data_IF_844418010839
#
_entry.id   IF_844418010839
#
_cell.length_a   1.000
_cell.length_b   1.000
_cell.length_c   1.000
_cell.angle_alpha   90.00
_cell.angle_beta   90.00
_cell.angle_gamma   90.00
#
_symmetry.space_group_name_H-M   'P 1'
#
loop_
_entity.id
_entity.type
_entity.pdbx_description
1 polymer ?
#
# COMPACT_ATOMS: atom_id res chain seq x y z
N UNK A 1 4.54 7.78 -20.62
CA UNK A 1 3.07 8.00 -20.53
C UNK A 1 2.88 7.66 -18.82
N UNK A 2 2.35 8.31 -18.13
CA UNK A 2 2.22 8.35 -16.66
C UNK A 2 1.07 7.37 -16.27
N UNK A 3 1.34 6.87 -14.88
CA UNK A 3 -0.05 6.46 -14.61
C UNK A 3 0.42 6.45 -12.89
N UNK A 4 -0.92 6.43 -12.27
CA UNK A 4 -0.99 6.50 -10.73
C UNK A 4 -1.96 5.02 -10.10
N UNK A 5 -0.81 4.87 -9.49
CA UNK A 5 -1.93 3.84 -8.75
C UNK A 5 -2.74 4.55 -7.04
N UNK A 6 -3.79 4.84 -6.76
CA UNK A 6 -4.03 5.29 -5.56
C UNK A 6 -4.02 4.23 -4.58
N UNK A 7 -3.15 4.37 -3.75
CA UNK A 7 -3.19 3.72 -2.60
C UNK A 7 -3.72 4.01 -1.20
N UNK A 8 -4.14 2.92 -0.49
CA UNK A 8 -4.98 3.49 1.10
C UNK A 8 -4.50 2.32 1.82
N UNK A 9 -3.14 2.85 2.72
CA UNK A 9 -3.39 2.08 3.82
C UNK A 9 -3.99 2.23 4.54
N UNK A 10 -4.20 0.56 5.26
CA UNK A 10 -5.73 0.35 6.44
C UNK A 10 -4.67 0.90 7.51
N UNK A 11 -5.27 1.41 8.12
CA UNK A 11 -4.59 2.41 9.44
C UNK A 11 -6.11 3.01 10.39
N UNK A 12 -5.19 2.87 11.65
CA UNK A 12 -6.32 3.88 12.32
C UNK A 12 -5.02 4.60 13.44
N UNK A 13 -5.75 5.27 13.84
CA UNK A 13 -5.28 6.57 14.25
C UNK A 13 -4.78 6.40 16.09
N UNK A 14 -5.35 5.44 16.29
CA UNK A 14 -4.37 4.65 17.98
C UNK A 14 -3.41 3.86 17.61
N UNK A 15 -2.74 3.20 16.69
CA UNK A 15 -1.98 2.18 16.28
C UNK A 15 -0.83 2.34 16.89
N UNK A 16 -0.26 3.95 16.72
CA UNK A 16 1.28 4.16 16.74
C UNK A 16 1.10 5.29 18.06
N UNK A 17 0.29 5.48 18.46
CA UNK A 17 0.29 6.40 19.70
C UNK A 17 0.10 6.08 20.86
N UNK A 18 1.36 5.72 21.47
CA UNK A 18 2.24 5.23 22.50
C UNK A 18 2.33 6.41 23.66
N UNK A 19 1.10 6.99 23.65
CA UNK A 19 0.75 7.54 24.75
C UNK A 19 -0.63 6.79 25.82
N UNK A 20 -1.79 5.83 24.51
CA UNK A 20 -2.74 5.51 24.86
C UNK A 20 -2.56 3.60 24.84
N UNK A 21 -3.09 3.55 25.95
CA UNK A 21 -3.26 2.35 27.17
C UNK A 21 -3.66 1.06 25.37
N UNK A 22 -3.22 -0.07 26.24
CA UNK A 22 -3.08 -1.48 24.62
C UNK A 22 -4.51 -1.48 24.10
N UNK A 23 -5.78 -0.78 25.25
CA UNK A 23 -6.95 -1.68 24.90
C UNK A 23 -7.66 -0.07 23.53
N UNK A 24 -6.83 1.08 23.98
CA UNK A 24 -7.11 2.50 23.32
C UNK A 24 -6.57 2.46 22.08
N UNK A 25 -5.74 1.47 22.32
CA UNK A 25 -4.68 1.27 20.97
C UNK A 25 -5.71 0.21 19.95
N UNK A 26 -7.00 0.09 20.10
CA UNK A 26 -7.21 -1.58 19.63
C UNK A 26 -8.21 -0.40 18.60
N UNK A 27 -8.27 -1.69 17.64
CA UNK A 27 -9.29 -0.10 16.30
C UNK A 27 -11.08 -0.50 16.66
N UNK A 28 -11.58 0.27 15.97
CA UNK A 28 -13.09 0.74 16.28
C UNK A 28 -13.66 0.00 15.12
N UNK A 29 -14.08 -1.02 15.41
CA UNK A 29 -14.92 -1.18 13.81
C UNK A 29 -15.70 -0.65 13.62
N UNK A 30 -16.77 0.07 14.23
CA UNK A 30 -17.56 0.92 13.82
C UNK A 30 -17.28 2.09 12.73
N UNK A 31 -16.53 2.60 13.80
CA UNK A 31 -15.58 4.28 13.09
C UNK A 31 -14.77 3.51 11.94
N UNK A 32 -14.10 2.48 12.24
CA UNK A 32 -13.35 2.27 10.47
C UNK A 32 -13.86 1.75 9.61
N UNK A 33 -15.26 1.16 9.47
CA UNK A 33 -16.22 0.07 8.72
C UNK A 33 -17.07 1.77 7.98
N UNK A 34 -17.19 2.84 8.76
CA UNK A 34 -17.80 4.36 8.36
C UNK A 34 -16.92 5.11 7.73
N UNK A 35 -15.36 4.84 7.70
CA UNK A 35 -13.79 5.71 6.71
C UNK A 35 -13.51 4.49 5.39
N UNK A 36 -13.95 3.44 5.75
CA UNK A 36 -13.77 2.53 4.57
C UNK A 36 -15.22 2.50 3.58
N UNK A 37 -16.33 3.07 4.01
CA UNK A 37 -17.10 3.44 2.95
C UNK A 37 -16.83 4.74 2.52
N UNK A 38 -16.45 6.05 3.24
CA UNK A 38 -15.92 6.73 2.77
C UNK A 38 -14.91 6.78 1.62
N UNK A 39 -14.29 5.94 1.72
CA UNK A 39 -12.85 5.63 0.55
C UNK A 39 -13.66 4.93 -0.22
N UNK A 40 -13.98 4.04 -0.20
CA UNK A 40 -14.96 3.21 -1.15
C UNK A 40 -15.39 4.20 -2.19
N UNK A 41 -16.38 4.91 -1.52
CA UNK A 41 -17.50 6.00 -2.21
C UNK A 41 -16.56 7.28 -2.88
N UNK A 42 -15.60 7.74 -2.53
CA UNK A 42 -14.73 8.81 -2.97
C UNK A 42 -14.40 7.83 -4.36
N UNK A 43 -13.41 6.62 -3.67
CA UNK A 43 -12.56 5.96 -4.98
C UNK A 43 -13.65 5.54 -6.43
N UNK A 44 -14.66 5.37 -5.98
CA UNK A 44 -15.76 5.18 -7.33
C UNK A 44 -16.42 6.61 -7.81
N UNK A 45 -16.75 7.38 -6.67
CA UNK A 45 -16.73 8.65 -7.78
C UNK A 45 -15.77 9.35 -8.74
N UNK A 46 -14.39 9.03 -8.13
CA UNK A 46 -13.36 9.73 -8.54
C UNK A 46 -12.55 9.47 -9.32
N UNK A 47 -12.32 7.80 -9.35
CA UNK A 47 -11.14 7.15 -10.17
C UNK A 47 -12.02 6.04 -10.46
N UNK A 48 -13.50 6.25 -10.53
CA UNK A 48 -14.25 4.64 -11.11
C UNK A 48 -13.81 3.64 -10.77
N UNK A 49 -13.63 3.72 -9.27
CA UNK A 49 -13.49 2.56 -8.31
C UNK A 49 -11.88 2.22 -8.76
N UNK A 50 -11.60 2.96 -9.46
CA UNK A 50 -9.64 2.22 -9.09
C UNK A 50 -8.86 2.75 -8.03
N UNK A 51 -8.98 1.66 -7.04
CA UNK A 51 -7.75 1.74 -6.42
C UNK A 51 -7.28 0.45 -5.49
N UNK A 52 -6.17 0.58 -4.87
CA UNK A 52 -5.67 -0.52 -4.07
C UNK A 52 -5.84 -0.08 -2.39
N UNK A 53 -6.82 -1.01 -1.42
CA UNK A 53 -6.39 -0.59 -0.57
C UNK A 53 -5.64 -2.13 0.64
N UNK A 54 -4.93 -1.86 1.06
CA UNK A 54 -3.86 -2.72 1.75
C UNK A 54 -4.44 -2.59 3.38
N UNK A 55 -4.70 -3.72 3.43
CA UNK A 55 -5.51 -4.67 4.85
C UNK A 55 -4.46 -5.03 5.89
N UNK A 56 -4.54 -4.16 6.99
CA UNK A 56 -3.72 -4.30 8.07
C UNK A 56 -3.61 -5.67 8.48
N UNK A 57 -2.26 -6.02 9.06
CA UNK A 57 -1.91 -7.11 9.48
C UNK A 57 -1.22 -6.41 10.72
N UNK A 58 -1.53 -6.97 11.89
CA UNK A 58 -0.35 -6.78 12.52
C UNK A 58 -0.78 -7.83 14.52
N UNK A 59 0.34 -8.07 14.59
CA UNK A 59 0.05 -9.16 16.05
C UNK A 59 -1.47 -9.13 17.06
N UNK A 60 -1.70 -7.47 17.07
CA UNK A 60 -2.77 -7.06 18.04
C UNK A 60 -4.19 -7.34 17.39
N UNK A 61 -4.02 -7.24 15.67
CA UNK A 61 -5.17 -7.70 15.44
C UNK A 61 -5.93 -7.90 13.88
N UNK A 62 -5.01 -9.25 13.66
CA UNK A 62 -4.54 -10.29 12.77
C UNK A 62 -5.61 -11.18 11.89
N UNK A 63 -6.47 -11.21 13.16
CA UNK A 63 -8.20 -11.49 12.62
C UNK A 63 -9.11 -10.29 12.70
N UNK A 64 -8.96 -9.75 12.95
CA UNK A 64 -9.64 -8.38 13.50
C UNK A 64 -10.31 -8.08 11.91
N UNK A 65 -9.48 -7.71 10.69
CA UNK A 65 -9.87 -7.67 9.46
C UNK A 65 -10.78 -8.91 8.71
N UNK A 66 -10.79 -9.71 8.75
CA UNK A 66 -11.34 -10.83 8.55
C UNK A 66 -12.97 -11.05 8.70
N UNK A 67 -13.07 -9.93 9.49
CA UNK A 67 -15.21 -10.31 10.40
C UNK A 67 -15.62 -10.21 9.14
N UNK A 68 -16.77 -10.64 9.29
CA UNK A 68 -18.03 -10.64 8.18
C UNK A 68 -18.62 -8.98 7.57
N UNK A 69 -18.58 -8.11 8.21
CA UNK A 69 -18.95 -6.55 8.06
C UNK A 69 -17.39 -5.97 7.02
N UNK A 70 -16.20 -6.71 7.26
CA UNK A 70 -14.79 -6.01 6.66
C UNK A 70 -14.43 -6.83 5.15
N UNK A 71 -15.29 -8.32 5.12
CA UNK A 71 -14.91 -9.22 4.09
C UNK A 71 -16.45 -8.17 3.36
N UNK A 72 -17.25 -8.23 3.61
CA UNK A 72 -18.27 -7.38 2.87
C UNK A 72 -18.03 -6.26 1.99
N UNK A 73 -17.18 -5.43 2.83
CA UNK A 73 -16.35 -4.20 2.23
C UNK A 73 -15.30 -4.70 1.47
N UNK A 74 -14.41 -5.56 1.56
CA UNK A 74 -13.44 -5.87 0.50
C UNK A 74 -14.17 -6.45 -0.53
N UNK A 75 -15.07 -7.01 -0.92
CA UNK A 75 -15.32 -7.38 -1.55
C UNK A 75 -16.17 -6.68 -2.44
N UNK A 76 -16.73 -5.90 -1.88
CA UNK A 76 -17.36 -4.47 -2.16
C UNK A 76 -16.21 -3.56 -3.45
N UNK A 77 -14.88 -3.76 -3.10
CA UNK A 77 -13.86 -2.88 -3.42
C UNK A 77 -13.86 -3.02 -4.55
N UNK A 78 -13.44 -4.81 -4.79
CA UNK A 78 -13.03 -5.72 -5.98
C UNK A 78 -14.08 -5.49 -7.02
N UNK A 79 -16.09 -5.59 -6.35
CA UNK A 79 -16.78 -5.53 -7.57
C UNK A 79 -16.81 -4.20 -8.24
N UNK A 80 -16.29 -3.14 -7.68
CA UNK A 80 -16.09 -1.68 -8.02
C UNK A 80 -15.09 -1.35 -8.87
N UNK A 81 -14.08 -2.60 -8.91
CA UNK A 81 -12.71 -2.46 -10.09
C UNK A 81 -11.79 -1.63 -9.49
N UNK A 82 -11.92 -2.11 -8.01
CA UNK A 82 -11.20 -1.79 -7.01
C UNK A 82 -9.74 -3.15 -6.94
N UNK A 83 -8.74 -3.31 -6.02
CA UNK A 83 -8.41 -4.12 -5.85
C UNK A 83 -7.81 -4.23 -4.24
N UNK A 84 -7.35 -5.51 -3.66
CA UNK A 84 -6.87 -4.90 -2.24
C UNK A 84 -5.43 -6.08 -1.96
N UNK A 85 -4.52 -6.05 -1.27
CA UNK A 85 -3.82 -5.88 -0.52
C UNK A 85 -3.45 -6.54 0.72
N UNK A 86 -2.50 -6.40 1.34
CA UNK A 86 -1.56 -6.99 2.98
C UNK A 86 -0.99 -5.71 2.93
N UNK A 87 -1.23 -5.11 3.83
CA UNK A 87 -0.38 -3.89 4.56
C UNK A 87 0.30 -4.43 6.07
N UNK A 88 1.31 -5.13 5.88
CA UNK A 88 2.14 -5.83 6.76
C UNK A 88 2.82 -4.84 8.40
N UNK A 89 2.13 -4.98 8.90
CA UNK A 89 3.27 -4.46 10.61
C UNK A 89 3.57 -5.50 11.39
N UNK A 90 4.40 -6.16 10.73
CA UNK A 90 5.12 -6.88 11.97
C UNK A 90 6.63 -6.03 12.72
N UNK A 91 5.55 -4.85 13.42
CA UNK A 91 6.48 -4.16 14.47
C UNK A 91 6.04 -3.70 15.84
N UNK A 92 5.86 -3.74 17.12
CA UNK A 92 5.65 -3.16 18.04
C UNK A 92 6.54 -2.00 18.39
N UNK A 93 5.59 -0.57 18.16
CA UNK A 93 6.51 0.46 18.04
C UNK A 93 7.07 1.28 19.13
N UNK A 94 7.14 0.03 20.18
CA UNK A 94 7.99 0.03 21.40
C UNK A 94 8.79 -1.03 21.74
N UNK A 95 8.90 -2.06 20.77
CA UNK A 95 9.86 -3.29 21.37
C UNK A 95 10.62 -3.55 20.62
N UNK A 96 10.36 -3.87 19.26
CA UNK A 96 10.44 -5.18 18.05
C UNK A 96 10.13 -4.05 16.61
N UNK A 97 11.30 -4.53 15.51
CA UNK A 97 10.89 -4.66 14.49
C UNK A 97 11.02 -5.80 13.65
N UNK A 98 10.23 -6.72 13.12
CA UNK A 98 10.37 -8.18 12.47
C UNK A 98 10.40 -8.41 10.96
N UNK A 99 10.47 -7.15 10.10
CA UNK A 99 10.54 -7.11 8.67
C UNK A 99 11.36 -8.23 8.28
N UNK A 100 12.84 -8.62 8.39
CA UNK A 100 13.95 -9.77 8.06
C UNK A 100 13.70 -10.83 8.61
N UNK A 101 12.71 -11.25 9.77
CA UNK A 101 12.24 -12.30 10.47
C UNK A 101 11.35 -13.17 9.21
N UNK A 102 11.87 -13.81 8.79
CA UNK A 102 11.16 -14.85 7.75
C UNK A 102 9.82 -15.58 8.28
N UNK A 103 10.13 -16.10 9.27
CA UNK A 103 9.04 -17.30 9.52
C UNK A 103 7.65 -15.73 10.41
N UNK A 104 8.43 -14.86 11.16
CA UNK A 104 7.01 -13.73 11.10
C UNK A 104 6.33 -13.78 10.11
N UNK A 105 7.19 -13.46 9.34
CA UNK A 105 6.64 -12.26 8.21
C UNK A 105 6.01 -13.41 7.38
N UNK A 106 6.14 -14.82 6.98
CA UNK A 106 5.45 -15.80 6.81
C UNK A 106 4.03 -16.14 7.09
N UNK A 107 4.34 -16.37 8.93
CA UNK A 107 3.12 -16.39 9.18
C UNK A 107 2.02 -15.09 9.11
N UNK A 108 2.13 -14.14 8.89
CA UNK A 108 1.59 -12.59 8.79
C UNK A 108 1.06 -12.64 7.71
N UNK A 109 1.71 -12.75 6.69
CA UNK A 109 1.39 -12.59 5.47
C UNK A 109 0.60 -13.86 5.30
N UNK A 110 0.81 -15.16 5.22
CA UNK A 110 0.06 -16.07 4.83
C UNK A 110 -1.32 -16.17 5.77
N UNK A 111 -1.10 -16.16 6.96
CA UNK A 111 -2.40 -15.84 7.52
C UNK A 111 -3.52 -15.26 6.68
N UNK A 112 -3.29 -14.16 6.21
CA UNK A 112 -3.95 -13.01 5.86
C UNK A 112 -4.56 -13.17 4.50
N UNK A 113 -3.47 -13.59 3.56
CA UNK A 113 -3.79 -14.27 2.66
C UNK A 113 -4.52 -15.66 2.55
N UNK A 114 -4.59 -16.08 3.54
CA UNK A 114 -5.59 -17.60 3.55
C UNK A 114 -6.58 -17.12 3.76
N UNK A 115 -7.18 -16.63 4.78
CA UNK A 115 -8.37 -15.94 5.23
C UNK A 115 -9.01 -15.21 4.09
N UNK A 116 -8.51 -14.48 3.46
CA UNK A 116 -9.40 -13.38 2.17
C UNK A 116 -9.81 -15.09 1.30
N UNK A 117 -8.35 -15.76 1.05
CA UNK A 117 -8.60 -16.58 -0.25
C UNK A 117 -9.81 -17.70 -0.04
N UNK A 118 -9.87 -18.08 1.48
CA UNK A 118 -11.30 -18.71 1.75
C UNK A 118 -12.54 -17.99 1.86
N UNK A 119 -12.58 -16.70 1.93
CA UNK A 119 -13.80 -16.22 1.81
C UNK A 119 -13.74 -15.73 0.36
N UNK A 120 -13.24 -16.12 -0.58
CA UNK A 120 -13.03 -15.79 -2.08
C UNK A 120 -12.78 -14.55 -2.43
N UNK A 121 -11.74 -13.70 -1.67
CA UNK A 121 -10.93 -12.75 -2.02
C UNK A 121 -9.45 -12.77 -2.48
N UNK A 122 -8.94 -12.27 -3.29
CA UNK A 122 -7.70 -12.15 -3.76
C UNK A 122 -6.61 -11.05 -3.72
N UNK A 123 -5.68 -11.33 -2.58
CA UNK A 123 -4.72 -10.05 -2.48
C UNK A 123 -3.56 -10.08 -3.62
N UNK A 124 -3.65 -8.79 -4.60
CA UNK A 124 -2.44 -9.16 -5.37
C UNK A 124 -1.72 -8.13 -5.12
N UNK A 125 -1.23 -7.37 -3.60
CA UNK A 125 -0.02 -6.75 -3.66
C UNK A 125 -0.09 -6.78 -2.44
N UNK A 126 1.64 -6.35 -1.90
CA UNK A 126 2.31 -5.94 -0.71
C UNK A 126 2.44 -4.42 -0.35
N UNK A 127 2.29 -3.64 1.39
CA UNK A 127 3.16 -3.02 1.81
C UNK A 127 3.35 -2.80 2.75
N UNK A 128 4.91 -3.17 3.32
CA UNK A 128 5.16 -2.91 4.59
C UNK A 128 5.16 -1.36 5.47
N UNK A 129 5.14 -2.03 6.11
CA UNK A 129 4.81 -1.35 7.25
C UNK A 129 5.96 0.02 7.79
N UNK A 130 5.94 1.15 7.95
CA UNK A 130 6.96 1.95 7.87
C UNK A 130 7.98 1.87 6.54
N UNK A 131 7.21 1.23 5.31
CA UNK A 131 7.95 1.32 4.49
C UNK A 131 8.74 0.43 4.10
N UNK A 132 9.06 -0.14 5.33
CA UNK A 132 9.42 -1.76 5.62
C UNK A 132 9.68 -2.66 4.78
N UNK A 133 11.17 -3.45 4.07
CA UNK A 133 11.01 -4.66 2.59
C UNK A 133 12.52 -5.22 3.24
N UNK A 134 12.07 -7.07 3.27
CA UNK A 134 13.32 -7.71 3.19
C UNK A 134 13.09 -8.27 1.77
N UNK A 135 14.49 -8.58 1.04
CA UNK A 135 14.45 -9.69 0.53
C UNK A 135 14.12 -11.10 0.50
N UNK A 136 13.94 -11.50 1.50
CA UNK A 136 13.59 -12.70 2.47
C UNK A 136 12.14 -12.76 2.23
N UNK A 137 11.22 -11.50 2.03
CA UNK A 137 9.96 -12.22 1.78
C UNK A 137 9.24 -11.71 0.35
N UNK A 138 10.34 -11.83 -0.65
CA UNK A 138 10.12 -12.10 -1.73
C UNK A 138 9.58 -13.37 -2.70
N UNK A 139 9.69 -14.50 -1.68
CA UNK A 139 9.39 -15.64 -1.84
C UNK A 139 8.32 -15.90 -1.53
N UNK A 140 7.92 -15.40 -0.27
CA UNK A 140 6.65 -15.77 0.49
C UNK A 140 5.48 -15.03 -0.22
N UNK A 141 5.55 -13.68 -1.00
CA UNK A 141 4.64 -13.16 -1.67
C UNK A 141 4.30 -14.03 -2.98
N UNK A 142 5.82 -14.10 -3.48
CA UNK A 142 5.49 -15.11 -5.00
C UNK A 142 4.29 -16.35 -4.60
N UNK A 143 4.71 -16.92 -3.34
CA UNK A 143 4.00 -17.85 -2.97
C UNK A 143 2.15 -18.26 -2.52
N UNK A 144 2.28 -16.74 -1.83
CA UNK A 144 0.76 -16.08 -2.14
C UNK A 144 0.17 -15.55 -3.13
N UNK A 145 0.43 -15.96 -4.19
CA UNK A 145 0.42 -15.15 -5.52
C UNK A 145 0.14 -13.54 -5.29
N UNK A 146 0.68 -13.14 -4.68
CA UNK A 146 0.92 -11.69 -4.93
C UNK A 146 2.52 -10.72 -5.85
N UNK A 147 1.77 -10.20 -6.24
CA UNK A 147 3.04 -9.98 -7.62
C UNK A 147 2.99 -8.59 -7.83
N UNK A 148 2.89 -7.49 -6.68
CA UNK A 148 3.13 -6.02 -6.44
C UNK A 148 3.27 -5.80 -5.43
N UNK A 149 4.53 -5.22 -4.90
CA UNK A 149 5.04 -4.31 -3.77
C UNK A 149 4.71 -2.88 -4.02
N UNK A 150 4.48 -1.96 -3.36
CA UNK A 150 4.57 -0.71 -3.07
C UNK A 150 5.59 0.12 -2.02
N UNK A 151 6.52 -1.08 -1.52
CA UNK A 151 6.94 -0.27 -0.05
C UNK A 151 7.85 0.48 -0.38
N UNK A 152 8.43 0.58 -1.73
CA UNK A 152 9.57 1.64 -2.25
C UNK A 152 9.10 3.10 -2.05
N UNK A 153 9.82 3.99 -1.29
CA UNK A 153 10.51 5.40 -1.41
C UNK A 153 11.49 5.54 -1.84
N UNK A 154 11.56 5.91 -3.29
CA UNK A 154 13.06 5.85 -3.36
C UNK A 154 13.76 6.94 -2.34
N UNK A 155 15.33 6.64 -2.37
CA UNK A 155 16.25 7.92 -1.55
C UNK A 155 15.92 7.51 0.09
N UNK A 156 14.84 6.97 0.52
CA UNK A 156 14.08 6.91 1.79
C UNK A 156 15.29 6.02 2.75
N UNK A 157 15.68 6.70 3.72
CA UNK A 157 16.78 5.25 5.09
C UNK A 157 16.17 6.10 6.41
N UNK A 158 15.82 5.02 6.94
CA UNK A 158 14.96 4.70 8.06
C UNK A 158 15.96 3.99 9.27
N UNK A 159 16.53 4.87 10.32
CA UNK A 159 17.13 4.04 11.49
C UNK A 159 15.86 4.44 12.71
N UNK A 160 15.65 3.47 13.36
CA UNK A 160 14.78 3.65 14.42
C UNK A 160 15.25 2.86 15.83
N UNK A 161 15.18 2.92 16.95
CA UNK A 161 16.11 2.88 18.10
C UNK A 161 17.29 1.13 17.61
N UNK A 162 17.72 1.71 16.67
CA UNK A 162 19.62 1.06 16.37
C UNK A 162 18.94 0.19 15.42
N UNK A 163 18.28 -0.18 15.07
CA UNK A 163 17.59 -0.73 13.72
C UNK A 163 17.28 -0.54 12.45
N UNK A 164 17.57 -0.91 11.53
CA UNK A 164 17.42 -0.79 9.75
C UNK A 164 16.07 -0.76 9.40
N UNK A 165 14.91 0.09 9.90
CA UNK A 165 13.68 -0.54 9.20
C UNK A 165 13.34 -0.36 8.06
N UNK A 166 14.17 0.72 7.17
CA UNK A 166 13.42 0.85 5.75
C UNK A 166 14.96 1.67 5.11
N UNK A 167 15.53 0.76 3.97
CA UNK A 167 16.20 1.30 3.06
C UNK A 167 16.15 1.13 1.58
N UNK A 168 15.99 1.74 0.96
CA UNK A 168 15.46 2.31 -0.16
C UNK A 168 16.47 2.80 -1.11
N UNK A 169 17.97 3.30 -0.60
CA UNK A 169 18.96 4.48 -1.30
C UNK A 169 19.54 3.40 -2.11
N UNK A 170 19.28 4.01 -3.58
CA UNK A 170 19.50 3.59 -4.87
C UNK A 170 18.28 2.52 -5.23
N UNK A 171 17.39 2.60 -4.83
CA UNK A 171 15.91 2.14 -5.78
C UNK A 171 16.14 2.89 -7.10
N UNK A 172 15.40 2.14 -7.73
CA UNK A 172 14.30 2.93 -8.76
C UNK A 172 13.72 3.87 -8.99
N UNK A 173 13.63 5.46 -9.39
CA UNK A 173 12.29 5.86 -9.17
C UNK A 173 11.11 5.98 -10.01
N UNK A 174 11.06 4.71 -10.68
CA UNK A 174 10.12 4.12 -11.37
C UNK A 174 9.99 2.86 -11.11
N UNK A 175 8.92 1.93 -11.69
CA UNK A 175 8.51 0.36 -11.70
C UNK A 175 9.50 -0.15 -11.94
N UNK A 176 10.04 -1.46 -11.36
CA UNK A 176 10.90 -2.46 -11.83
C UNK A 176 10.60 -3.68 -11.67
N UNK A 177 11.05 -4.61 -11.80
CA UNK A 177 11.20 -5.97 -10.75
C UNK A 177 12.29 -6.45 -10.19
N UNK A 178 11.62 -6.76 -9.11
CA UNK A 178 13.25 -6.94 -7.55
C UNK A 178 14.18 -7.91 -8.25
N UNK A 179 14.97 -8.41 -7.78
CA UNK A 179 15.99 -8.89 -7.39
C UNK A 179 15.68 -9.24 -5.86
N UNK A 180 15.82 -10.96 -5.94
CA UNK A 180 16.14 -11.75 -4.84
C UNK A 180 17.39 -11.59 -3.88
N UNK A 181 18.33 -10.91 -4.55
CA UNK A 181 19.33 -10.60 -3.32
C UNK A 181 19.67 -9.17 -2.87
N UNK A 182 18.62 -8.17 -3.26
CA UNK A 182 18.57 -6.97 -3.25
C UNK A 182 17.33 -6.29 -3.64
N UNK A 183 16.28 -6.17 -2.76
CA UNK A 183 15.34 -5.79 -3.15
C UNK A 183 15.10 -4.33 -3.85
N UNK A 184 15.86 -3.41 -4.16
CA UNK A 184 16.70 -1.94 -4.17
C UNK A 184 16.79 -2.22 -5.48
N UNK A 185 17.24 -3.12 -6.35
CA UNK A 185 18.07 -3.56 -7.38
C UNK A 185 16.77 -4.03 -8.64
N UNK A 186 16.88 -3.80 -9.83
CA UNK A 186 15.97 -4.83 -10.59
C UNK A 186 17.13 -5.95 -10.68
N UNK A 187 16.13 -6.87 -10.91
CA UNK A 187 16.21 -8.44 -10.60
C UNK A 187 15.46 -9.34 -11.87
N UNK A 188 15.74 -10.56 -11.45
CA UNK A 188 14.50 -11.23 -11.85
C UNK A 188 13.31 -12.55 -11.46
N UNK A 189 13.07 -11.86 -9.63
CA UNK A 189 11.82 -12.07 -9.12
C UNK A 189 10.59 -11.93 -9.98
N UNK A 190 9.66 -12.61 -9.34
CA UNK A 190 8.44 -12.33 -9.70
C UNK A 190 7.34 -11.07 -9.50
N UNK A 191 8.19 -10.53 -8.62
CA UNK A 191 7.44 -9.39 -7.99
C UNK A 191 7.93 -8.30 -8.45
N UNK A 192 7.28 -7.45 -8.65
CA UNK A 192 7.03 -5.98 -9.30
C UNK A 192 7.43 -5.06 -8.27
N UNK A 193 8.16 -3.73 -7.53
CA UNK A 193 7.97 -2.55 -7.12
C UNK A 193 7.18 -1.52 -7.91
N UNK A 194 6.49 -1.21 -7.50
CA UNK A 194 5.36 0.14 -7.40
C UNK A 194 6.05 1.27 -6.73
N UNK A 195 7.32 2.42 -7.19
CA UNK A 195 7.56 2.91 -5.88
C UNK A 195 6.59 4.54 -5.57
N UNK A 196 6.70 4.79 -4.30
CA UNK A 196 5.80 5.73 -3.86
C UNK A 196 6.18 7.28 -4.32
N UNK A 197 5.51 7.99 -5.39
CA UNK A 197 5.74 9.03 -5.83
C UNK A 197 5.16 10.21 -5.40
N UNK A 198 3.85 10.14 -4.47
CA UNK A 198 3.38 10.58 -3.78
C UNK A 198 2.51 10.34 -2.75
N UNK A 199 2.78 11.27 -1.58
CA UNK A 199 2.15 10.72 0.01
C UNK A 199 1.22 12.06 0.25
N UNK A 200 -0.17 12.12 0.38
CA UNK A 200 -1.12 13.04 0.15
C UNK A 200 -1.40 13.38 1.81
N UNK A 201 -0.88 12.62 2.93
CA UNK A 201 -1.22 13.24 4.14
C UNK A 201 0.08 14.01 4.07
N UNK A 202 1.07 14.22 3.61
CA UNK A 202 2.51 15.12 3.79
C UNK A 202 2.82 15.73 3.05
N UNK A 203 2.44 15.39 1.96
CA UNK A 203 2.51 16.68 0.23
C UNK A 203 1.50 17.52 0.66
N UNK A 204 1.63 19.00 0.37
CA UNK A 204 0.59 19.96 0.08
C UNK A 204 0.37 20.10 -0.76
N UNK A 205 -1.06 20.19 -1.53
CA UNK A 205 -1.46 20.59 -3.05
C UNK A 205 -0.69 21.02 -3.99
N UNK A 206 -0.36 22.45 -3.56
CA UNK A 206 0.76 23.01 -4.73
C UNK A 206 2.26 21.84 -4.65
N UNK A 207 2.55 21.06 -3.70
CA UNK A 207 3.31 20.03 -4.10
C UNK A 207 3.11 18.89 -4.86
N UNK A 208 2.14 18.17 -4.52
CA UNK A 208 1.41 17.44 -5.51
C UNK A 208 1.33 17.79 -6.77
N UNK A 209 1.06 18.54 -7.29
CA UNK A 209 0.93 19.62 -8.86
C UNK A 209 2.15 19.91 -9.17
N UNK A 210 3.37 19.94 -8.13
CA UNK A 210 4.87 20.15 -8.95
C UNK A 210 5.19 18.92 -9.23
N UNK A 211 5.16 17.85 -8.28
CA UNK A 211 5.41 16.59 -8.92
C UNK A 211 4.24 15.98 -9.87
N UNK A 212 3.85 15.77 -10.16
CA UNK A 212 2.66 15.61 -11.11
C UNK A 212 3.22 16.10 -12.28
N UNK A 213 3.45 17.28 -12.05
CA UNK A 213 4.14 17.74 -13.53
C UNK A 213 5.54 17.39 -13.95
N UNK A 214 6.55 17.64 -13.06
CA UNK A 214 7.99 16.86 -12.82
C UNK A 214 7.91 15.22 -13.41
N UNK A 215 7.17 14.49 -13.06
CA UNK A 215 6.89 13.16 -13.56
C UNK A 215 6.22 13.27 -14.73
N UNK A 216 5.65 13.66 -15.16
CA UNK A 216 4.52 14.08 -16.69
C UNK A 216 5.87 14.19 -17.76
N UNK A 217 7.12 14.93 -17.57
CA UNK A 217 7.90 15.36 -18.21
C UNK A 217 9.22 13.95 -18.44
N UNK A 218 8.68 12.79 -17.27
CA UNK A 218 10.01 11.77 -17.81
C UNK A 218 9.74 10.83 -18.81
N UNK A 219 10.52 10.43 -19.76
CA UNK A 219 10.59 9.75 -20.72
C UNK A 219 9.81 8.23 -20.08
N UNK A 220 9.45 7.76 -21.59
CA UNK A 220 9.07 6.41 -21.30
C UNK A 220 7.67 6.13 -20.74
N UNK A 221 7.73 4.96 -20.42
CA UNK A 221 6.52 4.55 -19.20
C UNK A 221 6.58 4.86 -18.06
N UNK A 222 5.64 5.44 -16.85
CA UNK A 222 5.88 6.18 -16.03
C UNK A 222 4.96 5.22 -14.39
N UNK A 223 5.34 5.24 -14.26
CA UNK A 223 4.11 4.21 -12.83
C UNK A 223 4.87 4.45 -11.43
N UNK A 224 3.65 5.32 -10.74
CA UNK A 224 4.19 5.54 -9.25
C UNK A 224 2.69 5.35 -8.76
N UNK A 225 3.11 5.16 -6.73
CA UNK A 225 1.79 4.66 -6.47
C UNK A 225 1.14 6.53 -5.69
N UNK A 226 0.34 6.44 -5.04
CA UNK A 226 -0.50 7.72 -4.48
C UNK A 226 -0.67 7.22 -3.08
N UNK A 227 -0.24 7.89 -2.21
CA UNK A 227 -0.38 7.35 -0.58
C UNK A 227 -1.62 7.82 0.27
N UNK A 228 -2.61 7.98 0.60
CA UNK A 228 -3.42 8.03 1.49
C UNK A 228 -3.34 6.91 2.68
N UNK A 229 -4.14 7.24 4.06
CA UNK A 229 -4.34 6.31 4.88
C UNK A 229 -6.02 6.36 5.25
N UNK A 230 -6.37 5.09 5.77
CA UNK A 230 -7.95 5.32 5.68
C UNK A 230 -8.77 6.21 7.37
N UNK A 231 -7.50 6.39 8.31
CA UNK A 231 -7.99 7.25 9.15
C UNK A 231 -7.95 8.66 8.73
N UNK A 232 -7.42 9.16 7.55
CA UNK A 232 -7.42 10.21 6.75
C UNK A 232 -9.39 10.71 6.36
N UNK A 233 -9.92 9.52 6.13
CA UNK A 233 -11.40 9.44 5.58
C UNK A 233 -12.18 9.90 6.46
N UNK A 234 -11.85 10.08 7.90
CA UNK A 234 -12.34 10.40 9.24
C UNK A 234 -12.58 12.04 9.57
N UNK A 235 -11.77 12.59 8.56
CA UNK A 235 -11.81 13.96 8.78
C UNK A 235 -12.33 14.80 7.37
N UNK A 236 -13.55 15.55 6.95
CA UNK A 236 -13.97 16.36 6.11
C UNK A 236 -13.00 17.02 5.70
N UNK A 237 -11.96 17.89 6.20
CA UNK A 237 -10.76 18.22 5.24
C UNK A 237 -9.99 17.98 5.01
N UNK A 238 -9.58 16.31 5.69
CA UNK A 238 -8.45 15.31 5.07
C UNK A 238 -8.91 14.77 3.77
N UNK A 239 -10.81 14.10 3.73
CA UNK A 239 -11.28 13.61 2.68
C UNK A 239 -11.66 14.47 1.41
N UNK A 240 -11.69 15.87 1.27
CA UNK A 240 -11.92 16.94 1.10
C UNK A 240 -9.99 16.99 -0.08
N UNK A 241 -8.87 17.35 0.66
CA UNK A 241 -7.66 17.20 0.26
C UNK A 241 -7.47 16.24 -0.42
N UNK A 242 -7.93 14.72 -0.06
CA UNK A 242 -7.45 13.41 -1.20
C UNK A 242 -8.26 14.02 -2.12
N UNK A 243 -9.87 14.42 -1.95
CA UNK A 243 -10.27 14.33 -3.47
C UNK A 243 -10.09 15.67 -4.17
N UNK A 244 -9.54 16.80 -4.09
CA UNK A 244 -8.53 17.71 -4.81
C UNK A 244 -7.20 17.03 -5.24
N UNK A 245 -6.44 16.37 -4.43
CA UNK A 245 -5.20 15.63 -4.93
C UNK A 245 -5.57 14.71 -6.24
N UNK A 246 -6.09 14.21 -5.87
CA UNK A 246 -6.58 13.21 -7.09
C UNK A 246 -6.80 13.43 -8.55
N UNK A 247 -8.14 14.70 -8.55
CA UNK A 247 -7.99 15.73 -9.40
C UNK A 247 -7.37 16.17 -10.11
N UNK A 248 -6.30 16.62 -9.22
CA UNK A 248 -4.87 17.29 -9.92
C UNK A 248 -4.26 16.45 -10.57
N UNK A 249 -4.28 15.48 -9.91
CA UNK A 249 -3.01 13.90 -11.03
C UNK A 249 -3.90 13.29 -11.93
N UNK A 250 -5.20 13.55 -12.08
CA UNK A 250 -6.11 13.41 -13.42
C UNK A 250 -5.69 14.33 -14.62
N UNK A 251 -5.14 15.37 -14.42
CA UNK A 251 -4.72 15.98 -15.22
C UNK A 251 -3.65 16.02 -16.05
N UNK A 252 -2.49 14.49 -15.56
CA UNK A 252 -1.51 14.85 -15.56
C UNK A 252 -1.10 12.93 -16.33
N UNK A 253 -2.09 12.30 -15.70
CA UNK A 253 -1.61 10.75 -15.86
C UNK A 253 -3.22 10.19 -15.77
N UNK A 254 -2.71 8.79 -15.78
CA UNK A 254 -4.55 8.13 -15.80
C UNK A 254 -4.09 7.35 -14.26
N UNK A 255 -5.16 6.98 -13.53
CA UNK A 255 -5.58 6.42 -12.54
C UNK A 255 -6.00 4.40 -12.92
N UNK A 256 -5.62 3.79 -12.47
CA UNK A 256 -5.12 2.18 -13.02
C UNK A 256 -5.13 1.58 -11.53
N UNK A 257 -5.58 0.54 -11.03
CA UNK A 257 -5.91 -0.71 -10.16
C UNK A 257 -5.22 -0.99 -10.54
N UNK A 258 -4.97 -2.06 -9.54
CA UNK A 258 -3.61 -3.15 -8.82
C UNK A 258 -3.63 -4.38 -10.86
N UNK A 259 -4.96 -4.65 -10.89
CA UNK A 259 -4.26 -5.90 -12.64
C UNK A 259 -4.33 -5.03 -13.50
N UNK A 260 -4.44 -3.92 -13.48
CA UNK A 260 -4.41 -3.09 -14.65
C UNK A 260 -2.86 -2.96 -14.98
N UNK A 261 -2.20 -2.52 -13.87
CA UNK A 261 -0.79 -2.38 -13.62
C UNK A 261 0.01 -3.79 -13.53
N UNK A 262 -0.49 -4.87 -13.13
CA UNK A 262 0.43 -6.26 -13.46
C UNK A 262 0.48 -6.49 -15.30
N UNK A 263 -0.47 -5.98 -15.71
CA UNK A 263 -0.53 -6.26 -17.16
C UNK A 263 0.46 -5.28 -17.50
N UNK A 264 0.48 -4.10 -17.34
CA UNK A 264 1.22 -2.92 -18.19
C UNK A 264 2.44 -3.60 -17.58
N UNK A 265 3.49 -3.56 -16.61
CA UNK A 265 4.54 -4.09 -16.15
C UNK A 265 4.73 -5.47 -17.19
N UNK A 266 4.03 -6.45 -16.98
CA UNK A 266 4.47 -7.96 -17.70
C UNK A 266 4.37 -7.80 -19.63
N UNK A 267 3.78 -6.96 -19.81
CA UNK A 267 3.90 -6.35 -21.68
C UNK A 267 4.89 -6.02 -21.40
N UNK A 268 5.69 -5.36 -20.48
CA UNK A 268 7.27 -4.84 -21.59
C UNK A 268 8.26 -5.57 -21.46
N UNK A 269 7.90 -7.24 -20.12
CA UNK A 269 9.37 -8.33 -20.19
C UNK A 269 8.94 -9.31 -21.67
N UNK A 270 8.57 -8.97 -22.86
CA UNK A 270 8.29 -9.22 -23.82
C UNK A 270 9.08 -8.46 -25.08
N UNK A 271 9.84 -7.52 -24.47
CA UNK A 271 10.85 -6.44 -25.67
C UNK A 271 12.01 -6.79 -25.21
#
# INVERSE_FOLDING_TARGET
>A
MLFFVFTVDGDWEGYYDSTLSEEKRKPNARRMLSWFDDEIQLAAKVLNGRFLHFIHTSPRVRDFFLQAEFISRWKEIEIKGGSIGIHCHEDDPRRAYFYDNQEKMEKAIGFLAEGLSEKGLQPMAYRGGYLAFSPKIIPILEENAIFLDFSCKPGRYLFHEGLLVSDWRGAPNNFYRMSYADHRKPGNSNLFEIPLGIYIEKDSLRRIWRKAKELKKREGKVIVSVLAHSYEFGSFARRLKIKLALLILRKYGKFVNAREILDLVKGEDKL
#
